data_IF_025965258235
#
_entry.id   IF_025965258235
#
_cell.length_a   1.000
_cell.length_b   1.000
_cell.length_c   1.000
_cell.angle_alpha   90.00
_cell.angle_beta   90.00
_cell.angle_gamma   90.00
#
_symmetry.space_group_name_H-M   'P 1'
#
loop_
_entity.id
_entity.type
_entity.pdbx_description
1 polymer ?
#
# COMPACT_ATOMS: atom_id res chain seq x y z
N UNK A 1 -2.52 2.09 3.32
CA UNK A 1 -2.44 3.32 3.50
C UNK A 1 -2.19 4.13 2.12
N UNK A 2 -1.80 3.05 1.47
CA UNK A 2 -2.16 3.61 -0.08
C UNK A 2 -3.59 3.96 -0.83
N UNK A 3 -4.27 2.55 -0.66
CA UNK A 3 -5.81 3.51 -1.27
C UNK A 3 -6.38 4.27 -0.22
N UNK A 4 -5.93 4.44 0.84
CA UNK A 4 -6.78 6.03 1.81
C UNK A 4 -5.89 6.95 1.35
N UNK A 5 -4.95 7.42 1.08
CA UNK A 5 -4.19 7.83 0.35
C UNK A 5 -4.81 8.70 -1.07
N UNK A 6 -5.07 7.28 -2.02
CA UNK A 6 -5.52 7.34 -2.86
C UNK A 6 -6.93 7.91 -3.13
N UNK A 7 -7.46 7.39 -2.45
CA UNK A 7 -9.29 7.24 -2.91
C UNK A 7 -9.71 8.33 -1.89
N UNK A 8 -9.58 8.31 -0.43
CA UNK A 8 -10.18 9.01 0.55
C UNK A 8 -9.83 10.57 0.76
N UNK A 9 -8.80 10.68 0.79
CA UNK A 9 -7.81 12.10 0.24
C UNK A 9 -8.83 13.04 1.18
N UNK A 10 -8.61 12.52 2.71
CA UNK A 10 -9.19 13.62 3.59
C UNK A 10 -8.24 13.93 3.95
N UNK A 11 -8.00 15.69 4.34
CA UNK A 11 -6.84 16.83 4.27
C UNK A 11 -6.50 16.46 5.83
N UNK A 12 -7.16 16.16 6.73
CA UNK A 12 -6.69 15.92 8.00
C UNK A 12 -5.59 14.50 8.38
N UNK A 13 -6.06 13.80 7.18
CA UNK A 13 -5.31 12.39 7.24
C UNK A 13 -4.11 11.69 6.38
N UNK A 14 -4.89 12.74 5.18
CA UNK A 14 -3.39 12.88 4.13
C UNK A 14 -1.79 12.85 5.27
N UNK A 15 -1.39 13.89 5.79
CA UNK A 15 -0.37 13.55 5.91
C UNK A 15 0.71 12.35 7.05
N UNK A 16 -0.53 12.20 7.82
CA UNK A 16 -0.63 10.73 8.16
C UNK A 16 -0.51 9.86 7.41
N UNK A 17 -1.11 9.50 6.20
CA UNK A 17 -0.89 8.51 5.59
C UNK A 17 0.42 8.20 4.58
N UNK A 18 1.30 9.07 4.51
CA UNK A 18 2.45 9.85 3.70
C UNK A 18 3.32 9.52 4.68
N UNK A 19 3.10 9.71 5.80
CA UNK A 19 4.23 9.63 7.32
C UNK A 19 4.62 7.84 7.17
N UNK A 20 3.62 7.38 7.46
CA UNK A 20 3.44 5.93 7.64
C UNK A 20 3.70 4.98 6.14
N UNK A 21 3.73 5.40 4.99
CA UNK A 21 3.55 4.91 4.27
C UNK A 21 5.34 4.81 3.65
N UNK A 22 5.93 6.21 4.26
CA UNK A 22 7.50 6.32 3.65
C UNK A 22 8.25 5.51 4.96
N UNK A 23 7.70 5.26 6.61
CA UNK A 23 8.25 4.48 7.26
C UNK A 23 7.96 2.89 6.64
N UNK A 24 6.62 2.18 5.85
CA UNK A 24 6.69 1.21 5.82
C UNK A 24 7.70 1.04 4.50
N UNK A 25 7.78 1.62 3.64
CA UNK A 25 8.37 1.43 2.71
C UNK A 25 10.23 1.12 2.83
N UNK A 26 10.68 1.96 4.05
CA UNK A 26 11.51 2.13 4.78
C UNK A 26 11.94 0.47 5.01
N UNK A 27 11.11 -0.09 6.25
CA UNK A 27 10.68 -1.40 6.50
C UNK A 27 11.10 -1.91 5.43
N UNK A 28 10.27 -2.02 4.39
CA UNK A 28 10.56 -3.12 3.49
C UNK A 28 11.40 -3.19 2.63
N UNK A 29 12.18 -1.81 2.59
CA UNK A 29 13.25 -1.96 1.68
C UNK A 29 14.47 -2.94 2.17
N UNK A 30 14.57 -3.03 3.73
CA UNK A 30 15.56 -3.92 4.31
C UNK A 30 15.16 -5.29 4.09
N UNK A 31 13.92 -5.37 4.11
CA UNK A 31 13.25 -6.89 4.59
C UNK A 31 13.63 -7.61 3.33
N UNK A 32 13.28 -6.61 2.13
CA UNK A 32 13.55 -7.56 0.99
C UNK A 32 15.04 -7.43 0.10
N UNK A 33 15.95 -6.79 0.90
CA UNK A 33 17.46 -7.58 0.57
C UNK A 33 17.17 -8.89 0.80
N UNK A 34 16.48 -9.64 1.15
CA UNK A 34 16.30 -11.22 0.75
C UNK A 34 15.40 -11.34 0.24
N UNK A 35 16.05 -12.19 -1.34
CA UNK A 35 15.28 -12.09 -2.18
C UNK A 35 13.67 -13.32 -1.98
N UNK A 36 14.56 -13.84 -1.06
CA UNK A 36 13.37 -15.27 -0.67
C UNK A 36 12.18 -14.60 0.10
N UNK A 37 12.54 -12.96 0.72
CA UNK A 37 11.12 -12.79 1.28
C UNK A 37 11.06 -12.05 0.30
N UNK A 38 11.08 -11.18 -0.78
CA UNK A 38 10.52 -10.39 -2.03
C UNK A 38 9.90 -11.51 -2.61
N UNK A 39 10.29 -12.90 -2.74
CA UNK A 39 9.42 -13.81 -4.14
C UNK A 39 8.75 -14.19 -3.41
N UNK A 40 8.23 -14.33 -2.26
CA UNK A 40 7.13 -14.76 -1.14
C UNK A 40 6.28 -13.71 -1.04
N UNK A 41 6.68 -12.30 -1.16
CA UNK A 41 5.94 -11.46 -1.06
C UNK A 41 5.56 -11.26 -2.21
N UNK A 42 5.69 -11.18 -3.64
CA UNK A 42 5.09 -11.45 -5.29
C UNK A 42 3.94 -12.80 -5.14
N UNK A 43 4.45 -13.56 -4.31
CA UNK A 43 3.19 -14.83 -4.63
C UNK A 43 2.22 -14.50 -3.82
N UNK A 44 2.85 -13.60 -2.21
CA UNK A 44 0.99 -13.17 -1.43
C UNK A 44 0.62 -11.81 -2.04
N UNK A 45 0.91 -11.50 -2.81
CA UNK A 45 0.73 -9.89 -2.78
C UNK A 45 -0.79 -9.81 -3.27
N UNK A 46 -1.22 -10.40 -3.86
CA UNK A 46 -3.07 -10.52 -4.68
C UNK A 46 -3.85 -10.79 -3.26
N UNK A 47 -3.19 -11.92 -1.88
CA UNK A 47 -3.72 -11.90 -1.05
C UNK A 47 -3.68 -10.28 0.21
N UNK A 48 -2.75 -10.14 0.37
CA UNK A 48 -2.40 -8.56 0.80
C UNK A 48 -2.87 -7.67 0.52
N UNK A 49 -3.55 -7.51 -1.10
CA UNK A 49 -4.21 -6.26 -1.49
C UNK A 49 -5.73 -6.68 -0.71
N UNK A 50 -6.28 -8.04 -1.29
CA UNK A 50 -7.45 -8.01 -0.67
C UNK A 50 -7.88 -7.88 0.58
N UNK A 51 -7.16 -8.61 1.20
CA UNK A 51 -6.91 -7.84 2.99
C UNK A 51 -6.29 -6.30 2.95
N UNK A 52 -5.69 -5.89 2.06
CA UNK A 52 -5.87 -4.13 2.26
C UNK A 52 -6.78 -3.52 2.24
N UNK A 53 -7.90 -3.94 0.97
CA UNK A 53 -9.02 -3.43 0.08
C UNK A 53 -10.08 -3.48 1.51
N UNK A 54 -10.22 -4.51 2.08
CA UNK A 54 -11.32 -4.59 2.88
C UNK A 54 -10.89 -4.12 4.45
N UNK A 55 -9.65 -3.67 4.64
CA UNK A 55 -9.40 -2.78 5.71
C UNK A 55 -10.12 -1.35 5.31
N UNK A 56 -9.20 -0.90 3.81
CA UNK A 56 -9.77 0.21 3.76
C UNK A 56 -10.98 0.95 3.82
N UNK A 57 -11.52 -0.27 2.47
CA UNK A 57 -12.79 -0.04 2.77
C UNK A 57 -13.49 0.22 4.05
N UNK A 58 -13.45 -0.28 5.01
CA UNK A 58 -14.07 -0.25 6.43
C UNK A 58 -13.76 0.80 7.15
N UNK A 59 -12.58 1.52 6.97
CA UNK A 59 -11.59 2.30 7.48
C UNK A 59 -12.57 3.51 7.15
N UNK A 60 -12.94 3.86 5.36
CA UNK A 60 -12.87 5.08 5.17
C UNK A 60 -14.82 5.33 5.02
N UNK A 61 -15.41 3.67 4.59
CA UNK A 61 -16.98 3.67 4.14
C UNK A 61 -17.01 4.01 2.39
N UNK A 62 -15.45 3.67 1.65
CA UNK A 62 -15.23 3.98 0.49
C UNK A 62 -15.47 2.59 -0.38
N UNK A 63 -16.70 2.47 -1.64
CA UNK A 63 -16.22 1.22 -2.35
C UNK A 63 -14.91 1.82 -3.20
N UNK A 64 -14.01 0.21 -2.83
CA UNK A 64 -12.53 0.53 -3.44
C UNK A 64 -12.33 0.04 -4.72
N UNK A 65 -11.39 -0.25 -5.74
CA UNK A 65 -11.00 -1.29 -6.56
C UNK A 65 -11.03 -2.36 -5.93
N UNK A 66 -12.01 -3.36 -6.86
CA UNK A 66 -11.70 -5.21 -6.71
C UNK A 66 -10.28 -5.26 -6.79
N UNK A 67 -9.70 -5.21 -8.55
CA UNK A 67 -8.53 -5.51 -8.26
C UNK A 67 -7.24 -4.56 -7.93
N UNK A 68 -6.08 -4.76 -8.06
CA UNK A 68 -5.02 -3.71 -7.61
C UNK A 68 -4.34 -3.11 -8.52
N UNK A 69 -4.93 -1.86 -8.36
CA UNK A 69 -4.77 -0.81 -9.60
C UNK A 69 -3.32 -0.85 -9.91
N UNK A 70 -2.53 -0.79 -9.03
CA UNK A 70 -0.66 -0.85 -9.06
C UNK A 70 0.06 -2.46 -8.96
N UNK A 71 1.23 -2.18 -9.61
CA UNK A 71 2.29 -3.51 -9.42
C UNK A 71 2.81 -3.34 -8.35
N UNK A 72 3.54 -4.13 -7.55
CA UNK A 72 4.37 -3.87 -5.81
C UNK A 72 5.41 -3.57 -6.58
N UNK A 73 6.13 -3.29 -7.61
CA UNK A 73 7.18 -2.46 -7.97
C UNK A 73 7.06 -1.16 -7.97
N UNK A 74 5.46 -0.83 -8.47
CA UNK A 74 5.61 0.68 -7.88
C UNK A 74 4.82 1.53 -6.37
N UNK A 75 4.38 0.41 -5.95
CA UNK A 75 4.23 0.14 -4.31
C UNK A 75 5.14 0.58 -3.85
N UNK A 76 6.00 -0.24 -4.10
CA UNK A 76 7.29 -0.32 -3.18
C UNK A 76 8.43 1.20 -3.62
N UNK A 77 8.40 1.78 -4.66
CA UNK A 77 8.98 2.84 -4.82
C UNK A 77 8.67 3.98 -3.88
N UNK A 78 9.72 4.46 -3.81
CA UNK A 78 9.96 5.84 -2.46
C UNK A 78 9.51 7.10 -3.02
N UNK A 79 9.67 7.41 -4.15
CA UNK A 79 9.24 8.53 -4.91
C UNK A 79 7.77 8.62 -5.43
N UNK A 80 7.07 7.55 -5.22
CA UNK A 80 6.01 7.48 -5.62
C UNK A 80 4.77 7.64 -4.64
N UNK A 81 3.79 8.47 -5.29
CA UNK A 81 2.21 8.38 -4.70
C UNK A 81 1.24 8.50 -5.41
N UNK A 82 -0.02 7.54 -5.42
CA UNK A 82 -1.28 7.47 -6.18
C UNK A 82 -1.99 8.65 -6.23
N UNK A 83 -1.71 9.85 -7.46
CA UNK A 83 -2.74 10.88 -7.54
C UNK A 83 -4.18 10.72 -7.96
#
# INVERSE_FOLDING_TARGET
>A
HLLLYAYWKHPYYLPHWTDEIDNFRLELSLLFRSQVIYNHALERFGYCYQKALGKASRKSGLTLPVDCPWTIEKILDEDWFPG
#
